data_IF_608882308526
#
_entry.id   IF_608882308526
#
_cell.length_a   1.000
_cell.length_b   1.000
_cell.length_c   1.000
_cell.angle_alpha   90.00
_cell.angle_beta   90.00
_cell.angle_gamma   90.00
#
_symmetry.space_group_name_H-M   'P 1'
#
loop_
_entity.id
_entity.type
_entity.pdbx_description
1 polymer ?
#
# COMPACT_ATOMS: atom_id res chain seq x y z
N UNK A 1 -0.30 1.99 15.96
CA UNK A 1 -0.13 0.85 14.88
C UNK A 1 1.26 0.96 14.83
N UNK A 2 2.53 0.51 14.21
CA UNK A 2 3.63 0.60 13.51
C UNK A 2 3.77 0.66 12.19
N UNK A 3 4.60 1.80 12.29
CA UNK A 3 5.59 1.41 10.72
C UNK A 3 7.00 0.70 11.26
N UNK A 4 7.49 0.41 10.30
CA UNK A 4 8.74 -0.67 10.30
C UNK A 4 9.75 -0.46 8.93
N UNK A 5 10.39 -0.50 8.85
CA UNK A 5 11.23 -0.87 7.74
C UNK A 5 11.90 -2.26 7.62
N UNK A 6 11.50 -2.83 6.85
CA UNK A 6 11.72 -4.60 6.53
C UNK A 6 12.77 -4.90 5.54
N UNK A 7 13.69 -5.69 5.67
CA UNK A 7 14.27 -6.44 4.57
C UNK A 7 13.93 -7.92 4.05
N UNK A 8 13.49 -8.29 2.92
CA UNK A 8 12.93 -9.20 2.37
C UNK A 8 14.16 -9.83 1.72
N UNK A 9 14.19 -11.05 1.19
CA UNK A 9 15.44 -11.46 0.58
C UNK A 9 14.74 -12.25 -0.63
N UNK A 10 13.77 -11.65 -1.18
CA UNK A 10 13.07 -12.22 -2.33
C UNK A 10 12.12 -10.95 -2.94
N UNK A 11 12.01 -10.92 -4.05
CA UNK A 11 11.05 -10.60 -5.31
C UNK A 11 9.89 -10.72 -5.71
N UNK A 12 9.85 -11.60 -5.51
CA UNK A 12 8.26 -12.99 -5.74
C UNK A 12 7.39 -12.27 -5.20
N UNK A 13 6.52 -11.93 -5.31
CA UNK A 13 4.56 -11.62 -4.81
C UNK A 13 4.43 -12.04 -3.38
N UNK A 14 4.48 -13.40 -4.08
CA UNK A 14 3.69 -14.11 -3.35
C UNK A 14 4.92 -15.07 -2.08
N UNK A 15 6.07 -14.98 -2.16
CA UNK A 15 7.73 -15.24 -1.45
C UNK A 15 7.60 -14.06 -0.52
N UNK A 16 7.69 -12.97 -0.71
CA UNK A 16 7.38 -11.87 -0.54
C UNK A 16 6.04 -11.65 1.20
N UNK A 17 4.96 -12.09 0.53
CA UNK A 17 3.60 -12.13 1.43
C UNK A 17 4.03 -13.28 2.32
N UNK A 18 4.81 -14.51 2.01
CA UNK A 18 4.91 -15.39 3.26
C UNK A 18 6.07 -14.50 4.31
N UNK A 19 7.23 -13.71 3.62
CA UNK A 19 8.01 -13.50 4.57
C UNK A 19 7.64 -12.39 5.59
N UNK A 20 6.49 -11.57 4.85
CA UNK A 20 5.55 -10.47 5.59
C UNK A 20 4.79 -11.16 6.89
N UNK A 21 4.51 -12.59 6.37
CA UNK A 21 3.74 -13.25 7.42
C UNK A 21 4.08 -14.02 8.66
N UNK A 22 5.57 -14.35 8.47
CA UNK A 22 6.48 -14.96 9.18
C UNK A 22 7.18 -13.46 10.48
N UNK A 23 6.57 -12.04 10.01
CA UNK A 23 7.02 -11.44 11.18
C UNK A 23 6.22 -11.40 12.39
N UNK A 24 5.44 -12.28 12.27
CA UNK A 24 3.92 -11.91 13.60
C UNK A 24 3.73 -13.72 13.86
N UNK A 25 3.65 -13.70 15.05
CA UNK A 25 2.87 -15.16 15.97
C UNK A 25 2.15 -15.42 15.52
N UNK A 26 1.35 -16.85 14.81
CA UNK A 26 0.60 -17.77 14.40
C UNK A 26 -0.28 -17.86 15.18
N UNK A 27 -1.13 -16.89 15.70
CA UNK A 27 -2.35 -17.05 16.29
C UNK A 27 -3.78 -17.73 15.01
N UNK A 28 -4.16 -19.10 16.01
CA UNK A 28 -5.10 -19.06 14.95
C UNK A 28 -6.03 -18.23 14.68
N UNK A 29 -7.09 -17.67 13.77
CA UNK A 29 -7.24 -16.54 13.22
C UNK A 29 -6.88 -14.97 13.05
N UNK A 30 -5.55 -15.21 12.89
CA UNK A 30 -5.03 -13.80 12.21
C UNK A 30 -5.70 -13.38 11.08
N UNK A 31 -6.10 -12.42 10.83
CA UNK A 31 -7.05 -11.50 9.90
C UNK A 31 -5.87 -10.66 9.51
N UNK A 32 -5.50 -10.50 8.40
CA UNK A 32 -4.41 -9.59 7.86
C UNK A 32 -4.82 -7.95 8.29
N UNK A 33 -3.64 -7.68 8.78
CA UNK A 33 -3.72 -6.74 9.98
C UNK A 33 -2.46 -6.00 9.49
N UNK A 34 -1.73 -5.95 8.52
CA UNK A 34 -0.76 -5.40 7.55
C UNK A 34 -0.77 -4.67 5.92
N UNK A 35 0.17 -3.96 6.03
CA UNK A 35 -0.11 -3.28 4.58
C UNK A 35 1.81 -3.08 4.56
N UNK A 36 1.89 -3.28 3.10
CA UNK A 36 3.21 -2.81 2.74
C UNK A 36 3.70 -2.52 1.53
N UNK A 37 5.11 -1.79 0.93
CA UNK A 37 5.29 -1.52 -0.04
C UNK A 37 6.40 -1.41 -0.25
N UNK A 38 7.16 -2.04 -1.45
CA UNK A 38 8.89 -2.37 -1.92
C UNK A 38 9.39 -1.20 -2.48
N UNK A 39 10.21 -0.19 -1.44
CA UNK A 39 10.88 0.87 -1.96
C UNK A 39 11.84 1.02 -2.72
N UNK A 40 12.88 0.06 -2.24
CA UNK A 40 13.85 -0.22 -3.00
C UNK A 40 14.10 -2.01 -3.44
N UNK A 41 14.50 -2.12 -4.52
CA UNK A 41 14.57 -3.65 -4.54
C UNK A 41 16.08 -3.06 -5.19
N UNK A 42 16.81 -4.69 -4.60
CA UNK A 42 18.38 -4.60 -5.14
C UNK A 42 18.50 -5.55 -5.71
N UNK A 43 19.52 -6.72 -5.87
CA UNK A 43 19.72 -7.81 -6.83
C UNK A 43 19.09 -9.30 -6.08
N UNK A 44 19.14 -9.34 -5.09
CA UNK A 44 18.97 -9.91 -4.01
C UNK A 44 17.97 -9.76 -3.12
N UNK A 45 17.36 -9.00 -2.71
CA UNK A 45 16.29 -8.57 -1.57
C UNK A 45 15.89 -6.91 -1.94
N UNK A 46 14.67 -7.31 -1.17
CA UNK A 46 13.80 -6.27 -1.31
C UNK A 46 13.76 -5.30 0.28
N UNK A 47 13.96 -4.16 0.10
CA UNK A 47 13.56 -3.09 1.46
C UNK A 47 11.84 -2.53 1.02
N UNK A 48 11.36 -3.05 2.70
CA UNK A 48 9.86 -2.31 2.18
C UNK A 48 9.68 -1.72 3.39
N UNK A 49 8.54 -1.03 3.15
CA UNK A 49 7.72 -0.25 4.17
C UNK A 49 7.00 -1.04 4.56
N UNK A 50 6.50 -1.32 5.90
CA UNK A 50 5.45 -1.94 6.46
C UNK A 50 5.08 -0.91 7.24
N UNK A 51 3.35 -1.08 7.31
CA UNK A 51 2.25 -0.66 8.62
C UNK A 51 1.57 -1.91 8.93
N UNK A 52 1.87 -2.01 10.33
CA UNK A 52 0.86 -3.25 11.06
C UNK A 52 0.25 -2.35 12.46
N UNK A 53 -1.02 -3.45 12.64
CA UNK A 53 -1.39 -3.41 13.82
C UNK A 53 -0.65 -3.58 15.30
N UNK A 54 0.27 -5.22 15.07
CA UNK A 54 0.85 -5.78 15.74
C UNK A 54 2.62 -5.29 15.54
N UNK A 55 3.72 -4.93 16.50
CA UNK A 55 4.77 -4.97 16.25
C UNK A 55 5.30 -6.47 15.49
N UNK A 56 6.61 -5.95 14.46
CA UNK A 56 6.32 -7.28 13.86
C UNK A 56 8.07 -7.35 14.51
N UNK A 57 8.42 -8.65 14.57
CA UNK A 57 9.22 -9.21 14.72
C UNK A 57 10.17 -9.83 13.63
N UNK A 58 11.59 -10.06 13.69
CA UNK A 58 12.57 -10.81 12.54
C UNK A 58 12.47 -12.20 12.46
N UNK A 59 12.25 -12.83 11.67
CA UNK A 59 12.28 -14.11 11.80
C UNK A 59 13.54 -14.59 10.59
N UNK A 60 13.83 -15.72 10.16
CA UNK A 60 14.67 -16.49 9.20
C UNK A 60 14.42 -15.60 7.54
N UNK A 61 12.85 -15.50 7.21
CA UNK A 61 12.98 -15.12 5.94
C UNK A 61 12.93 -13.38 5.82
N UNK A 62 12.42 -12.65 6.92
CA UNK A 62 12.82 -11.16 6.57
C UNK A 62 13.13 -10.59 8.14
N UNK A 63 13.84 -9.92 7.63
CA UNK A 63 14.39 -8.52 8.89
C UNK A 63 13.89 -7.28 9.13
N UNK A 64 13.49 -6.87 10.41
CA UNK A 64 12.90 -5.91 10.75
C UNK A 64 14.22 -4.93 10.99
N UNK A 65 14.08 -3.88 10.39
CA UNK A 65 15.60 -3.37 10.50
C UNK A 65 15.32 -1.71 11.13
N UNK A 66 14.02 -1.22 11.31
CA UNK A 66 13.80 -0.26 12.17
C UNK A 66 11.95 -0.79 12.69
N UNK A 67 11.62 -0.12 13.46
CA UNK A 67 10.35 0.00 14.15
C UNK A 67 9.85 1.00 15.17
N UNK A 68 8.80 1.67 14.86
CA UNK A 68 8.59 3.21 15.49
C UNK A 68 6.76 3.01 15.53
N UNK A 69 6.39 3.28 16.55
CA UNK A 69 5.19 3.19 17.17
C UNK A 69 4.10 4.87 16.44
N UNK A 70 3.32 4.48 16.19
CA UNK A 70 2.86 5.88 15.11
C UNK A 70 1.08 6.21 15.65
N UNK A 71 0.34 7.03 15.83
CA UNK A 71 -0.81 7.46 15.97
C UNK A 71 -0.99 7.88 14.17
N UNK A 72 -2.68 7.49 13.64
CA UNK A 72 -2.61 7.54 12.51
C UNK A 72 -3.51 8.29 12.65
N UNK A 73 -3.47 9.57 13.12
CA UNK A 73 -4.05 10.94 13.14
C UNK A 73 -3.99 11.47 12.30
N UNK A 74 -5.56 12.20 11.47
CA UNK A 74 -5.46 13.24 10.28
C UNK A 74 -6.50 14.00 10.62
N UNK A 75 -5.21 15.39 10.77
CA UNK A 75 -6.31 16.98 10.64
C UNK A 75 -7.12 17.37 9.86
N UNK A 76 -8.31 17.70 10.26
CA UNK A 76 -9.12 18.00 9.48
C UNK A 76 -8.52 19.31 8.63
N UNK A 77 -8.87 19.75 7.58
CA UNK A 77 -8.45 20.76 6.67
C UNK A 77 -7.20 20.73 6.12
N UNK A 78 -6.48 20.01 6.90
CA UNK A 78 -5.07 19.92 6.75
C UNK A 78 -4.68 19.55 5.18
N UNK A 79 -3.06 19.71 4.64
CA UNK A 79 -2.81 19.46 3.69
C UNK A 79 -1.33 18.58 4.07
N UNK A 80 -1.55 17.25 2.62
CA UNK A 80 -0.61 16.00 3.16
C UNK A 80 0.30 16.00 1.80
N UNK A 81 1.46 15.52 1.48
CA UNK A 81 1.81 14.81 0.09
C UNK A 81 1.33 13.25 0.79
N UNK A 82 1.65 12.69 -0.42
CA UNK A 82 1.12 11.41 -0.45
C UNK A 82 1.83 10.51 -1.65
N UNK A 83 1.93 9.37 -0.96
CA UNK A 83 2.33 8.54 -1.73
C UNK A 83 1.59 7.27 -1.82
N UNK A 84 1.52 7.02 -2.92
CA UNK A 84 0.73 4.57 -2.61
C UNK A 84 0.84 4.26 -4.54
N UNK A 85 1.49 3.36 -3.77
CA UNK A 85 0.96 2.26 -5.52
C UNK A 85 0.22 1.13 -4.66
N UNK A 86 -0.55 1.27 -6.34
CA UNK A 86 -1.81 0.80 -6.24
C UNK A 86 -1.95 -0.34 -7.18
N UNK A 87 -3.25 -1.15 -7.30
CA UNK A 87 -3.52 -1.89 -8.26
C UNK A 87 -5.38 -1.04 -9.00
N UNK A 88 -5.11 -0.20 -9.62
CA UNK A 88 -6.33 0.68 -10.37
C UNK A 88 -7.31 -0.43 -11.18
N UNK A 89 -8.44 -0.69 -10.82
CA UNK A 89 -9.17 -1.57 -11.22
C UNK A 89 -10.81 -1.20 -11.32
N UNK A 90 -11.01 -1.26 -12.45
CA UNK A 90 -12.86 -1.13 -12.35
C UNK A 90 -13.67 -2.69 -12.39
N UNK A 91 -15.07 -2.48 -12.60
CA UNK A 91 -16.11 -3.54 -12.84
C UNK A 91 -16.93 -3.07 -13.98
N UNK A 92 -17.03 -4.03 -14.78
CA UNK A 92 -17.74 -3.70 -15.72
C UNK A 92 -19.10 -4.55 -16.13
N UNK A 93 -20.01 -3.64 -15.71
CA UNK A 93 -21.36 -3.64 -16.02
C UNK A 93 -22.07 -5.12 -16.34
N UNK A 94 -21.41 -5.27 -17.34
CA UNK A 94 -21.59 -6.50 -18.04
C UNK A 94 -20.60 -7.38 -17.45
N UNK A 95 -21.28 -8.45 -16.63
CA UNK A 95 -20.74 -9.76 -16.33
C UNK A 95 -20.20 -9.78 -14.70
N UNK A 96 -19.67 -8.40 -13.99
CA UNK A 96 -19.25 -8.25 -12.75
C UNK A 96 -18.00 -8.66 -12.78
N UNK A 97 -17.36 -8.24 -14.08
CA UNK A 97 -15.96 -8.77 -14.28
C UNK A 97 -15.22 -7.33 -14.11
N UNK A 98 -13.85 -7.72 -12.83
CA UNK A 98 -13.23 -6.73 -12.85
C UNK A 98 -12.04 -6.67 -13.72
N UNK A 99 -11.61 -5.60 -14.31
CA UNK A 99 -10.22 -5.09 -15.16
C UNK A 99 -9.66 -4.35 -14.83
N UNK A 100 -8.14 -4.61 -14.89
CA UNK A 100 -7.23 -3.36 -14.82
C UNK A 100 -7.40 -2.27 -15.37
N UNK A 101 -7.86 -0.58 -14.83
CA UNK A 101 -8.11 0.41 -15.68
C UNK A 101 -6.55 1.29 -16.41
N UNK A 102 -6.18 1.00 -17.51
CA UNK A 102 -4.85 1.25 -18.05
C UNK A 102 -4.80 2.72 -18.00
N UNK A 103 -6.03 3.32 -18.45
CA UNK A 103 -5.81 4.77 -19.23
C UNK A 103 -5.60 5.69 -17.56
N UNK A 104 -4.79 6.61 -17.94
CA UNK A 104 -4.38 7.68 -17.09
C UNK A 104 -5.04 8.35 -16.34
N UNK A 105 -6.38 8.84 -17.59
CA UNK A 105 -6.83 9.94 -16.60
C UNK A 105 -8.07 9.11 -15.34
N UNK A 106 -8.15 8.10 -16.47
CA UNK A 106 -9.38 7.38 -15.43
C UNK A 106 -8.83 6.53 -14.26
N UNK A 107 -7.20 6.29 -14.22
CA UNK A 107 -6.58 6.09 -13.01
C UNK A 107 -6.47 7.24 -11.99
N UNK A 108 -6.41 8.40 -12.46
CA UNK A 108 -6.88 9.66 -11.67
C UNK A 108 -7.89 9.37 -11.06
N UNK A 109 -9.25 9.42 -11.97
CA UNK A 109 -10.00 9.23 -11.46
C UNK A 109 -10.91 8.31 -10.50
N UNK A 110 -10.31 6.86 -10.97
CA UNK A 110 -10.50 5.94 -9.47
C UNK A 110 -9.63 6.45 -8.44
N UNK A 111 -8.36 7.06 -8.31
CA UNK A 111 -7.93 7.42 -7.31
C UNK A 111 -8.82 8.64 -6.19
N UNK A 112 -9.39 9.33 -6.75
CA UNK A 112 -9.92 10.48 -6.66
C UNK A 112 -11.42 9.75 -5.47
N UNK A 113 -12.18 9.28 -6.11
CA UNK A 113 -12.97 7.63 -5.58
C UNK A 113 -12.86 7.26 -4.62
N UNK A 114 -10.88 7.15 -4.51
CA UNK A 114 -10.74 6.07 -3.28
C UNK A 114 -10.31 6.91 -2.14
N UNK A 115 -10.07 8.30 -2.30
CA UNK A 115 -9.47 9.18 -1.43
C UNK A 115 -11.04 9.94 -1.28
N UNK A 116 -12.50 9.84 -1.45
CA UNK A 116 -13.62 10.39 -1.73
C UNK A 116 -13.69 11.89 -0.27
N UNK A 117 -13.09 11.56 0.59
CA UNK A 117 -12.42 12.53 2.14
C UNK A 117 -11.30 13.57 1.69
N UNK A 118 -10.69 13.46 0.51
CA UNK A 118 -10.06 14.88 0.50
C UNK A 118 -10.07 15.13 -1.44
N UNK A 119 -9.34 16.40 -1.04
CA UNK A 119 -9.31 17.24 -2.63
C UNK A 119 -7.62 16.55 -2.60
N UNK A 120 -7.41 15.19 -3.83
CA UNK A 120 -6.00 15.26 -4.56
C UNK A 120 -6.35 15.33 -5.68
N UNK A 121 -5.02 16.10 -5.33
CA UNK A 121 -3.63 16.35 -6.94
C UNK A 121 -2.51 15.81 -7.38
N UNK A 122 -2.50 14.88 -8.12
CA UNK A 122 -1.76 14.31 -8.13
C UNK A 122 -0.14 14.71 -9.12
N UNK A 123 0.77 15.20 -8.71
CA UNK A 123 1.65 15.30 -9.29
C UNK A 123 2.97 14.56 -10.25
N UNK A 124 2.86 13.28 -9.75
CA UNK A 124 3.43 12.30 -10.28
C UNK A 124 3.05 11.05 -10.63
N UNK A 125 3.14 10.07 -11.27
CA UNK A 125 2.64 8.94 -11.29
C UNK A 125 3.12 7.96 -12.43
N UNK A 126 3.98 6.70 -11.80
CA UNK A 126 4.72 6.20 -12.71
C UNK A 126 4.07 4.30 -12.49
N UNK A 127 4.16 3.46 -13.89
CA UNK A 127 3.86 2.35 -13.86
C UNK A 127 5.08 1.64 -13.06
N UNK A 128 4.95 0.75 -12.47
CA UNK A 128 5.56 -0.47 -11.78
C UNK A 128 4.95 -2.06 -12.41
N UNK A 129 6.02 -2.29 -13.06
CA UNK A 129 5.98 -4.07 -13.62
C UNK A 129 6.24 -4.93 -12.55
N UNK A 130 4.99 -5.41 -11.53
CA UNK A 130 5.61 -5.68 -10.59
C UNK A 130 5.34 -7.74 -11.03
N UNK A 131 6.34 -8.43 -10.36
CA UNK A 131 6.89 -9.73 -11.17
C UNK A 131 5.64 -11.54 -10.47
N UNK A 132 5.18 -12.03 -10.87
CA UNK A 132 4.65 -12.93 -10.01
C UNK A 132 5.02 -14.31 -10.48
N UNK A 133 5.56 -15.51 -9.95
CA UNK A 133 6.21 -16.56 -10.46
C UNK A 133 4.56 -17.60 -10.53
N UNK A 134 3.39 -17.30 -10.00
CA UNK A 134 2.27 -17.78 -9.82
C UNK A 134 1.24 -17.05 -10.47
N UNK A 135 1.03 -16.11 -10.96
CA UNK A 135 0.16 -15.28 -11.48
C UNK A 135 0.73 -14.27 -12.18
N UNK A 136 0.12 -13.87 -13.71
CA UNK A 136 0.52 -13.08 -14.60
C UNK A 136 0.95 -11.55 -13.76
N UNK A 137 1.90 -11.38 -14.29
CA UNK A 137 2.25 -10.15 -14.43
C UNK A 137 1.45 -8.61 -13.96
N UNK A 138 1.82 -8.23 -13.35
CA UNK A 138 0.60 -6.96 -13.22
C UNK A 138 1.27 -5.52 -13.15
N UNK A 139 0.62 -4.48 -13.86
CA UNK A 139 0.78 -3.15 -13.58
C UNK A 139 0.59 -2.67 -12.68
N UNK A 140 1.01 -2.71 -11.37
CA UNK A 140 0.95 -1.69 -10.74
C UNK A 140 1.03 0.37 -10.75
N UNK A 141 0.45 1.32 -10.33
CA UNK A 141 0.43 2.36 -10.35
C UNK A 141 0.59 3.16 -9.06
N UNK A 142 2.11 3.66 -9.12
CA UNK A 142 2.82 4.60 -8.12
C UNK A 142 1.95 6.07 -8.41
N UNK A 143 1.45 6.49 -7.90
CA UNK A 143 0.95 8.24 -7.31
C UNK A 143 1.60 8.45 -6.25
N UNK A 144 2.16 9.94 -6.88
CA UNK A 144 2.77 11.01 -5.54
C UNK A 144 1.63 11.94 -5.62
N UNK A 145 1.41 12.94 -4.52
CA UNK A 145 0.67 14.14 -5.18
C UNK A 145 0.15 14.78 -3.51
N UNK A 146 -0.39 15.49 -3.69
CA UNK A 146 -1.00 16.35 -2.71
C UNK A 146 -2.34 16.07 -2.68
N UNK A 147 -2.54 15.98 -1.12
CA UNK A 147 -4.29 15.74 -0.54
C UNK A 147 -4.36 17.20 0.31
N UNK A 148 -5.99 17.66 0.68
CA UNK A 148 -5.98 18.21 1.54
C UNK A 148 -7.55 17.96 1.30
N UNK A 149 -7.43 17.38 2.96
CA UNK A 149 -8.08 16.80 3.54
C UNK A 149 -9.63 17.35 4.23
N UNK A 150 -10.66 16.61 3.39
CA UNK A 150 -12.40 16.96 3.53
C UNK A 150 -13.31 16.12 4.59
N UNK A 151 -12.63 15.27 4.81
CA UNK A 151 -13.04 14.40 5.93
C UNK A 151 -12.03 13.70 6.64
N UNK A 152 -11.25 13.66 7.39
CA UNK A 152 -10.61 13.46 8.52
C UNK A 152 -10.54 11.59 8.99
N UNK A 153 -11.76 11.62 8.96
CA UNK A 153 -12.70 10.17 9.62
C UNK A 153 -11.91 9.16 7.99
N UNK A 154 -12.35 9.34 6.92
CA UNK A 154 -12.19 8.47 5.35
C UNK A 154 -11.26 8.25 5.55
N UNK A 155 -10.29 9.61 5.85
CA UNK A 155 -8.82 9.84 5.15
C UNK A 155 -8.08 8.45 5.99
N UNK A 156 -8.71 8.81 7.39
CA UNK A 156 -7.49 7.48 7.97
C UNK A 156 -8.31 6.52 8.00
N UNK A 157 -9.68 6.26 7.89
CA UNK A 157 -9.81 4.57 7.66
C UNK A 157 -9.00 4.13 6.48
N UNK A 158 -8.76 5.15 5.14
CA UNK A 158 -7.94 4.65 4.17
C UNK A 158 -6.85 4.05 4.15
N UNK A 159 -6.11 5.10 5.04
CA UNK A 159 -4.65 4.70 5.77
C UNK A 159 -4.54 3.58 6.47
N UNK A 160 -5.24 3.01 7.01
CA UNK A 160 -5.31 2.08 8.12
C UNK A 160 -5.57 0.76 7.35
N UNK A 161 -6.96 0.97 6.77
CA UNK A 161 -7.14 -0.54 6.01
C UNK A 161 -6.26 -0.53 4.93
N UNK A 162 -6.13 0.54 3.83
CA UNK A 162 -5.57 0.37 2.74
C UNK A 162 -6.14 0.39 1.39
N UNK A 163 -5.83 1.31 0.69
CA UNK A 163 -6.52 1.18 -0.79
C UNK A 163 -6.74 0.24 -1.94
N UNK A 164 -7.83 -0.32 -2.57
CA UNK A 164 -7.65 -0.92 -3.58
C UNK A 164 -7.59 -1.99 -3.73
N UNK A 165 -7.08 -3.46 -4.37
CA UNK A 165 -6.61 -4.68 -4.81
C UNK A 165 -5.29 -4.77 -4.16
N UNK A 166 -4.89 -6.20 -4.52
CA UNK A 166 -3.89 -6.55 -4.41
C UNK A 166 -2.97 -6.18 -2.99
N UNK A 167 -3.33 -6.15 -2.26
CA UNK A 167 -2.78 -5.65 -0.70
C UNK A 167 -2.06 -6.62 -0.57
N UNK A 168 -1.92 -7.83 -0.34
CA UNK A 168 -1.16 -8.90 0.07
C UNK A 168 0.31 -8.98 -1.14
N UNK A 169 0.19 -7.88 -2.06
CA UNK A 169 0.97 -7.74 -3.15
C UNK A 169 2.22 -6.53 -3.31
N UNK A 170 1.89 -5.76 -2.06
CA UNK A 170 2.49 -4.85 -1.95
C UNK A 170 1.59 -3.17 -2.52
N UNK A 171 0.69 -3.69 -2.75
CA UNK A 171 -0.03 -2.28 -3.18
C UNK A 171 -1.06 -2.28 -1.65
N UNK A 172 -1.36 -0.85 -1.75
CA UNK A 172 -2.94 -0.27 -0.93
C UNK A 172 -2.16 0.28 -0.17
N UNK A 173 -0.77 0.81 0.96
CA UNK A 173 -0.39 1.59 1.54
C UNK A 173 -0.45 2.82 1.48
N UNK A 174 -1.39 3.18 1.59
CA UNK A 174 -1.28 4.88 1.41
C UNK A 174 -0.39 5.93 2.44
N UNK A 175 0.75 6.12 2.19
CA UNK A 175 1.70 7.01 3.16
C UNK A 175 1.42 9.04 3.36
N UNK A 176 1.58 9.08 4.05
CA UNK A 176 1.08 10.67 4.37
C UNK A 176 2.28 11.52 4.91
N UNK A 177 2.42 12.24 4.38
CA UNK A 177 3.60 13.59 5.31
C UNK A 177 3.00 15.43 4.99
N UNK A 178 2.35 15.49 6.12
CA UNK A 178 2.10 16.55 6.65
C UNK A 178 3.14 17.59 5.73
N UNK A 179 2.43 18.42 5.00
CA UNK A 179 2.93 19.91 4.58
C UNK A 179 2.84 20.97 5.35
N UNK A 180 3.70 21.83 6.02
CA UNK A 180 3.41 22.73 6.86
C UNK A 180 1.76 23.37 7.04
#
# INVERSE_FOLDING_TARGET
>A
MYLSQVMLNTHDIYEQHQAIWSLFENVADRKRDHLFRVEVADRQSCKVLLQSSTEPKSSEQAKVLASKSFLAEIKQDAFYKFKLLAYPTKCLSQGKKVIEIKEANEQVQWLQRKLSGANVTVTAMDDLMVRSKKSYNSRFVCFEGILQVTDSEQIQRALVMGIGRKKHAGAGLLSLARTQ
#
